data_IF_594802916314
#
_entry.id   IF_594802916314
#
_cell.length_a   1.000
_cell.length_b   1.000
_cell.length_c   1.000
_cell.angle_alpha   90.00
_cell.angle_beta   90.00
_cell.angle_gamma   90.00
#
_symmetry.space_group_name_H-M   'P 1'
#
loop_
_entity.id
_entity.type
_entity.pdbx_description
1 polymer ?
#
# COMPACT_ATOMS: atom_id res chain seq x y z
N UNK A 1 -18.24 29.56 -3.27
CA UNK A 1 -18.21 28.22 -3.81
C UNK A 1 -18.35 27.47 -1.69
N UNK A 2 -19.25 27.10 -1.03
CA UNK A 2 -19.52 26.70 -0.19
C UNK A 2 -18.78 24.99 -0.03
N UNK A 3 -17.55 24.81 0.79
CA UNK A 3 -16.80 23.87 0.65
C UNK A 3 -17.57 22.87 1.06
N UNK A 4 -17.42 21.40 0.29
CA UNK A 4 -18.07 21.00 0.69
C UNK A 4 -17.80 19.60 1.44
N UNK A 5 -18.16 19.29 2.74
CA UNK A 5 -18.17 18.27 3.69
C UNK A 5 -18.19 17.27 3.40
N UNK A 6 -17.00 16.07 3.63
CA UNK A 6 -17.22 14.34 3.44
C UNK A 6 -16.47 14.17 4.61
N UNK A 7 -16.28 14.62 5.74
CA UNK A 7 -15.77 13.71 7.06
C UNK A 7 -16.68 12.83 7.18
N UNK A 8 -18.01 12.58 7.40
CA UNK A 8 -18.86 11.27 7.68
C UNK A 8 -18.06 10.22 6.39
N UNK A 9 -18.90 10.24 5.68
CA UNK A 9 -18.16 9.49 4.09
C UNK A 9 -16.98 9.06 4.31
N UNK A 10 -16.26 9.44 4.30
CA UNK A 10 -14.15 9.73 4.25
C UNK A 10 -14.12 8.30 5.89
N UNK A 11 -14.78 8.70 6.64
CA UNK A 11 -15.14 7.74 7.72
C UNK A 11 -15.40 6.55 7.33
N UNK A 12 -16.96 5.96 6.80
CA UNK A 12 -17.10 4.92 5.67
C UNK A 12 -16.02 4.22 4.98
N UNK A 13 -15.61 5.50 4.30
CA UNK A 13 -14.66 4.83 3.39
C UNK A 13 -13.67 4.50 3.93
N UNK A 14 -12.90 5.14 4.44
CA UNK A 14 -12.14 4.54 5.62
C UNK A 14 -11.86 3.10 6.45
N UNK A 15 -13.14 2.60 7.07
CA UNK A 15 -13.62 1.53 7.42
C UNK A 15 -14.28 0.42 6.87
N UNK A 16 -14.19 0.42 5.56
CA UNK A 16 -14.75 -0.20 4.45
C UNK A 16 -13.26 -0.82 3.42
N UNK A 17 -12.40 0.13 3.64
CA UNK A 17 -11.29 -0.35 2.91
C UNK A 17 -10.38 -0.91 3.92
N UNK A 18 -10.30 -0.74 5.22
CA UNK A 18 -9.54 -1.59 6.02
C UNK A 18 -10.02 -3.00 6.11
N UNK A 19 -11.86 -3.44 6.42
CA UNK A 19 -12.13 -4.34 6.41
C UNK A 19 -11.40 -5.18 5.13
N UNK A 20 -12.27 -4.84 3.92
CA UNK A 20 -11.91 -5.27 3.01
C UNK A 20 -10.83 -5.63 2.59
N UNK A 21 -9.67 -4.67 2.97
CA UNK A 21 -7.95 -5.84 2.91
C UNK A 21 -7.85 -6.62 3.65
N UNK A 22 -8.12 -6.08 5.37
CA UNK A 22 -8.15 -7.95 5.96
C UNK A 22 -8.76 -8.62 5.60
N UNK A 23 -9.67 -8.95 4.93
CA UNK A 23 -10.87 -9.84 4.35
C UNK A 23 -9.96 -10.67 3.00
N UNK A 24 -9.51 -9.77 2.46
CA UNK A 24 -8.38 -10.15 1.10
C UNK A 24 -7.25 -10.61 1.39
N UNK A 25 -6.28 -9.80 2.27
CA UNK A 25 -5.06 -10.34 2.94
C UNK A 25 -5.13 -11.74 3.54
N UNK A 26 -6.29 -12.03 4.13
CA UNK A 26 -6.79 -13.43 5.37
C UNK A 26 -7.41 -14.27 4.43
N UNK A 27 -7.55 -13.80 2.98
CA UNK A 27 -8.33 -15.41 2.04
C UNK A 27 -9.61 -15.72 1.86
N UNK A 28 -9.79 -15.08 2.99
CA UNK A 28 -11.80 -14.89 3.92
C UNK A 28 -12.52 -14.45 2.70
N UNK A 29 -11.81 -13.54 1.43
CA UNK A 29 -12.83 -13.07 0.12
C UNK A 29 -11.95 -13.62 -0.84
N UNK A 30 -12.26 -13.88 -2.07
CA UNK A 30 -11.96 -14.27 -3.31
C UNK A 30 -11.77 -12.64 -3.79
N UNK A 31 -10.58 -12.32 -4.49
CA UNK A 31 -9.99 -10.81 -4.71
C UNK A 31 -10.78 -10.19 -5.89
N UNK A 32 -11.54 -11.08 -6.83
CA UNK A 32 -12.31 -10.20 -7.50
C UNK A 32 -13.83 -9.65 -6.44
N UNK A 33 -14.38 -10.50 -5.54
CA UNK A 33 -15.34 -9.96 -4.25
C UNK A 33 -14.27 -8.57 -3.63
N UNK A 34 -13.15 -9.03 -3.41
CA UNK A 34 -12.66 -7.37 -2.87
C UNK A 34 -12.48 -6.58 -3.84
N UNK A 35 -12.14 -6.49 -4.83
CA UNK A 35 -12.06 -5.69 -6.19
C UNK A 35 -13.44 -5.07 -6.45
N UNK A 36 -14.42 -5.48 -6.22
CA UNK A 36 -15.79 -5.25 -6.52
C UNK A 36 -16.10 -4.35 -5.42
N UNK A 37 -15.85 -5.08 -4.65
CA UNK A 37 -16.52 -4.58 -3.25
C UNK A 37 -15.88 -2.63 -2.78
N UNK A 38 -14.51 -2.59 -3.15
CA UNK A 38 -13.51 -1.73 -3.19
C UNK A 38 -13.93 -0.93 -4.20
N UNK A 39 -14.40 -0.95 -5.71
CA UNK A 39 -14.80 -0.07 -6.36
C UNK A 39 -16.06 0.57 -6.44
N UNK A 40 -16.66 -0.32 -5.76
CA UNK A 40 -18.42 0.03 -4.97
C UNK A 40 -18.00 1.07 -3.86
N UNK A 41 -17.83 0.95 -2.94
CA UNK A 41 -17.60 1.71 -1.93
C UNK A 41 -16.76 3.29 -2.33
N UNK A 42 -15.54 3.17 -3.26
CA UNK A 42 -15.01 4.64 -3.42
C UNK A 42 -16.19 5.15 -4.25
N UNK A 43 -17.08 4.61 -5.89
CA UNK A 43 -17.99 4.88 -6.78
C UNK A 43 -19.01 5.55 -5.73
N UNK A 44 -19.84 4.73 -4.80
CA UNK A 44 -20.92 5.43 -4.26
C UNK A 44 -20.09 6.47 -3.47
N UNK A 45 -19.40 6.84 -2.87
CA UNK A 45 -18.90 7.75 -1.64
C UNK A 45 -18.38 9.04 -2.78
N UNK A 46 -18.26 8.77 -4.14
CA UNK A 46 -18.14 9.74 -5.35
C UNK A 46 -19.31 10.47 -5.63
N UNK A 47 -20.33 9.44 -6.10
CA UNK A 47 -21.74 9.94 -6.35
C UNK A 47 -22.24 10.39 -4.99
N UNK A 48 -22.00 10.21 -3.73
CA UNK A 48 -22.84 11.43 -2.82
C UNK A 48 -21.72 12.36 -2.99
N UNK A 49 -20.77 12.51 -2.95
CA UNK A 49 -20.02 13.76 -2.68
C UNK A 49 -20.24 14.38 -4.59
N UNK A 50 -20.56 13.92 -5.85
CA UNK A 50 -21.38 14.56 -6.73
C UNK A 50 -22.56 15.47 -6.22
N UNK A 51 -23.70 14.46 -5.86
CA UNK A 51 -24.71 15.19 -5.60
C UNK A 51 -24.89 16.36 -4.61
N UNK A 52 -23.83 16.47 -3.58
CA UNK A 52 -23.97 17.39 -2.96
C UNK A 52 -22.73 19.01 -3.52
N UNK A 53 -21.74 18.06 -4.84
CA UNK A 53 -22.00 19.31 -5.54
C UNK A 53 -22.46 20.06 -6.25
N UNK A 54 -23.60 19.17 -6.54
CA UNK A 54 -24.47 19.82 -7.52
C UNK A 54 -24.24 19.37 -8.99
N UNK A 55 -23.08 18.74 -9.46
CA UNK A 55 -23.24 17.90 -10.53
C UNK A 55 -21.94 17.17 -11.01
N UNK A 56 -21.24 16.62 -12.03
CA UNK A 56 -20.36 15.99 -12.17
C UNK A 56 -18.99 16.82 -13.08
N UNK A 57 -17.98 16.60 -12.55
CA UNK A 57 -16.85 16.98 -13.91
C UNK A 57 -17.09 15.99 -15.16
N UNK A 58 -16.54 16.58 -16.41
CA UNK A 58 -16.39 16.03 -17.68
C UNK A 58 -15.14 15.50 -17.50
N UNK A 59 -13.91 16.13 -17.09
CA UNK A 59 -12.66 15.38 -16.66
C UNK A 59 -12.65 13.79 -15.42
N UNK A 60 -13.97 13.84 -14.77
CA UNK A 60 -13.63 12.82 -13.83
C UNK A 60 -14.27 12.03 -14.54
N UNK A 61 -15.42 11.83 -15.09
CA UNK A 61 -16.03 10.97 -16.16
C UNK A 61 -14.99 10.21 -17.19
N UNK A 62 -13.93 11.21 -17.89
CA UNK A 62 -13.08 10.82 -18.66
C UNK A 62 -12.19 10.21 -18.18
N UNK A 63 -11.64 10.13 -17.02
CA UNK A 63 -10.55 9.40 -15.87
C UNK A 63 -11.09 7.67 -15.55
N UNK A 64 -12.26 7.58 -15.29
CA UNK A 64 -13.18 6.27 -15.34
C UNK A 64 -13.37 5.93 -16.08
N UNK A 65 -13.58 6.03 -17.71
CA UNK A 65 -13.71 5.60 -18.42
C UNK A 65 -12.64 5.44 -19.43
N UNK A 66 -11.56 6.20 -19.23
CA UNK A 66 -10.41 5.56 -19.74
C UNK A 66 -9.52 4.30 -18.52
N UNK A 67 -9.92 4.47 -17.52
CA UNK A 67 -9.87 3.24 -16.68
C UNK A 67 -10.51 1.86 -16.93
N UNK A 68 -11.47 1.89 -17.07
CA UNK A 68 -12.84 1.02 -17.44
C UNK A 68 -11.90 0.08 -18.89
N UNK A 69 -11.40 1.36 -20.09
CA UNK A 69 -11.07 0.64 -21.18
C UNK A 69 -9.73 -0.31 -20.79
N UNK A 70 -9.23 0.13 -20.17
CA UNK A 70 -7.64 -1.02 -19.08
C UNK A 70 -8.37 -2.18 -18.29
N UNK A 71 -9.35 -2.67 -17.84
CA UNK A 71 -9.94 -3.24 -17.37
C UNK A 71 -10.20 -4.49 -18.26
N UNK A 72 -11.15 -3.81 -19.72
CA UNK A 72 -11.36 -4.54 -20.58
C UNK A 72 -10.36 -4.91 -21.57
N UNK A 73 -9.60 -4.01 -21.88
CA UNK A 73 -8.58 -4.79 -22.46
C UNK A 73 -7.47 -5.80 -22.06
N UNK A 74 -7.29 -5.72 -20.80
CA UNK A 74 -6.31 -6.35 -20.37
C UNK A 74 -7.16 -7.48 -19.34
N UNK A 75 -8.49 -7.77 -19.33
CA UNK A 75 -9.38 -8.70 -18.74
C UNK A 75 -9.24 -8.94 -16.98
N UNK A 76 -8.87 -7.45 -16.03
CA UNK A 76 -8.23 -7.74 -15.18
C UNK A 76 -9.01 -6.14 -13.92
N UNK A 77 -9.46 -6.70 -13.90
CA UNK A 77 -10.39 -5.55 -12.89
C UNK A 77 -9.50 -4.80 -11.75
N UNK A 78 -8.47 -5.34 -11.23
CA UNK A 78 -6.79 -4.27 -10.59
C UNK A 78 -7.01 -3.42 -11.24
N UNK A 79 -6.72 -3.22 -12.81
CA UNK A 79 -6.41 -1.98 -13.40
C UNK A 79 -7.35 -0.78 -13.06
N UNK A 80 -8.56 -1.50 -12.71
CA UNK A 80 -9.73 -0.13 -12.42
C UNK A 80 -9.32 1.01 -11.21
N UNK A 81 -7.86 0.48 -10.13
CA UNK A 81 -7.89 0.82 -9.22
C UNK A 81 -6.83 2.08 -9.33
N UNK A 82 -6.37 2.22 -10.48
CA UNK A 82 -5.47 3.81 -10.85
C UNK A 82 -6.99 4.92 -10.81
N UNK A 83 -8.11 4.76 -11.45
CA UNK A 83 -9.10 5.63 -12.12
C UNK A 83 -9.50 5.82 -10.03
N UNK A 84 -9.96 4.54 -9.66
CA UNK A 84 -10.63 5.15 -8.54
C UNK A 84 -9.61 5.72 -7.25
N UNK A 85 -8.43 5.59 -7.37
CA UNK A 85 -7.49 6.63 -6.75
C UNK A 85 -7.62 7.96 -6.25
N UNK A 86 -7.47 7.86 -8.26
CA UNK A 86 -7.21 9.39 -8.81
C UNK A 86 -9.21 10.17 -8.16
N UNK A 87 -9.85 9.38 -8.49
CA UNK A 87 -11.32 9.70 -7.70
C UNK A 87 -11.22 9.92 -6.41
N UNK A 88 -10.20 8.92 -5.89
CA UNK A 88 -9.77 9.54 -4.11
C UNK A 88 -9.25 10.90 -4.23
N UNK A 89 -8.07 11.21 -4.86
CA UNK A 89 -7.64 12.21 -4.78
C UNK A 89 -8.19 13.59 -5.35
N UNK A 90 -9.38 13.47 -6.07
CA UNK A 90 -10.57 14.52 -6.60
C UNK A 90 -11.23 14.81 -5.52
N UNK A 91 -11.85 14.11 -4.90
CA UNK A 91 -12.91 14.25 -4.10
C UNK A 91 -11.93 14.58 -2.72
N UNK A 92 -10.92 14.23 -2.18
CA UNK A 92 -9.87 14.90 -0.90
C UNK A 92 -9.22 16.12 -1.37
N UNK A 93 -9.13 16.40 -2.92
CA UNK A 93 -8.82 18.15 -2.80
C UNK A 93 -9.37 18.66 -2.99
N UNK A 94 -10.82 18.66 -3.20
CA UNK A 94 -12.20 19.32 -2.82
C UNK A 94 -13.25 19.86 -2.16
N UNK A 95 -12.73 19.25 -1.30
CA UNK A 95 -13.73 18.78 0.51
C UNK A 95 -13.18 19.06 1.45
N UNK A 96 -13.76 19.81 2.19
CA UNK A 96 -13.28 19.28 3.61
C UNK A 96 -13.73 18.50 4.57
N UNK A 97 -12.60 17.74 4.73
CA UNK A 97 -11.99 16.70 5.75
C UNK A 97 -11.22 16.56 6.59
N UNK A 98 -12.41 16.59 8.04
CA UNK A 98 -11.43 16.73 9.05
C UNK A 98 -10.20 14.78 9.21
N UNK A 99 -9.56 15.08 8.29
CA UNK A 99 -8.60 14.15 8.08
C UNK A 99 -7.95 13.61 9.56
N UNK A 100 -8.24 14.05 10.92
CA UNK A 100 -7.51 13.88 12.07
C UNK A 100 -9.01 12.98 12.55
N UNK A 101 -10.33 13.12 12.38
CA UNK A 101 -11.04 11.81 12.47
C UNK A 101 -11.25 10.51 11.67
N UNK A 102 -10.80 10.87 10.28
CA UNK A 102 -10.66 9.47 9.12
C UNK A 102 -9.47 9.04 9.65
N UNK A 103 -8.42 9.20 10.33
CA UNK A 103 -6.80 8.62 10.48
C UNK A 103 -7.53 8.03 11.97
N UNK A 104 -8.06 8.50 12.81
CA UNK A 104 -8.55 7.87 14.14
C UNK A 104 -9.73 6.81 13.54
N UNK A 105 -10.30 6.79 12.56
CA UNK A 105 -11.07 5.62 12.43
C UNK A 105 -10.21 4.71 11.64
N UNK A 106 -9.58 5.33 11.08
CA UNK A 106 -8.85 3.76 10.60
C UNK A 106 -7.73 3.41 11.27
N UNK A 107 -7.18 3.75 12.20
CA UNK A 107 -5.88 3.39 13.15
C UNK A 107 -6.76 2.47 13.67
N UNK A 108 -7.92 3.01 14.59
CA UNK A 108 -8.77 2.44 15.16
C UNK A 108 -9.33 0.43 14.57
N UNK A 109 -9.75 0.91 13.32
CA UNK A 109 -10.72 -0.31 12.31
C UNK A 109 -9.06 -1.50 12.07
N UNK A 110 -8.30 -0.35 11.48
CA UNK A 110 -7.14 -1.31 11.21
C UNK A 110 -5.98 -2.33 12.60
N UNK A 111 -6.17 -1.28 13.66
CA UNK A 111 -5.62 -2.01 14.95
C UNK A 111 -6.60 -3.22 14.95
N UNK A 112 -7.61 -2.86 15.58
CA UNK A 112 -8.76 -4.11 15.78
C UNK A 112 -8.65 -5.11 14.87
N UNK A 113 -8.93 -5.16 13.68
CA UNK A 113 -8.52 -6.37 12.39
C UNK A 113 -6.86 -6.96 12.43
N UNK A 114 -6.10 -6.19 12.75
CA UNK A 114 -4.68 -6.89 12.93
C UNK A 114 -4.53 -7.68 14.12
N UNK A 115 -5.24 -6.80 15.72
CA UNK A 115 -5.20 -7.94 16.31
C UNK A 115 -5.79 -9.34 16.54
N UNK A 116 -7.27 -9.31 15.52
CA UNK A 116 -8.14 -9.94 15.75
C UNK A 116 -7.71 -11.03 14.82
N UNK A 117 -7.17 -10.56 13.80
CA UNK A 117 -6.24 -11.67 12.94
C UNK A 117 -5.23 -12.70 13.41
N UNK A 118 -4.04 -11.68 14.15
CA UNK A 118 -3.47 -12.70 14.91
C UNK A 118 -3.77 -13.66 15.83
N UNK A 119 -4.86 -12.90 16.89
CA UNK A 119 -5.61 -13.89 18.05
C UNK A 119 -6.23 -15.27 17.32
N UNK A 120 -6.58 -14.89 15.95
CA UNK A 120 -7.55 -16.18 15.23
C UNK A 120 -6.18 -16.88 14.79
N UNK A 121 -5.59 -16.60 14.58
CA UNK A 121 -3.34 -17.48 14.01
C UNK A 121 -3.39 -17.81 15.13
N UNK A 122 -3.07 -17.64 16.16
CA UNK A 122 -3.00 -17.99 17.82
C UNK A 122 -4.10 -19.30 18.22
N UNK A 123 -5.42 -19.01 18.62
CA UNK A 123 -6.42 -19.67 19.27
C UNK A 123 -6.91 -20.97 17.56
N UNK A 124 -7.10 -20.20 16.56
CA UNK A 124 -8.21 -21.16 15.65
C UNK A 124 -7.13 -21.70 14.62
N UNK A 125 -6.00 -21.63 14.68
CA UNK A 125 -4.71 -21.74 13.25
C UNK A 125 -4.98 -21.36 11.90
N UNK A 126 -5.93 -20.13 12.11
CA UNK A 126 -6.27 -19.41 11.04
C UNK A 126 -5.14 -19.36 10.17
N UNK A 127 -4.81 -19.99 8.88
CA UNK A 127 -3.56 -19.60 7.81
C UNK A 127 -2.22 -20.09 8.22
N UNK A 128 -2.14 -20.63 9.02
CA UNK A 128 -1.10 -21.55 9.82
C UNK A 128 -0.17 -22.35 8.70
N UNK A 129 -0.92 -23.13 7.76
CA UNK A 129 -0.74 -23.92 5.92
C UNK A 129 0.11 -22.52 5.14
N UNK A 130 0.01 -21.35 5.83
CA UNK A 130 0.37 -20.01 4.83
C UNK A 130 1.99 -20.07 5.57
N UNK A 131 2.48 -20.41 6.72
CA UNK A 131 4.04 -20.16 7.33
C UNK A 131 4.65 -20.65 6.18
N UNK A 132 6.12 -20.44 6.20
CA UNK A 132 7.43 -21.16 4.92
C UNK A 132 8.13 -21.31 5.47
N UNK A 133 8.61 -21.55 5.10
CA UNK A 133 9.93 -22.04 5.31
C UNK A 133 10.95 -22.11 3.66
N UNK A 134 11.92 -20.61 4.16
CA UNK A 134 12.98 -20.53 2.88
C UNK A 134 14.36 -20.62 2.96
N UNK A 135 15.04 -21.18 2.21
CA UNK A 135 16.26 -21.18 1.71
C UNK A 135 16.84 -20.18 1.77
N UNK A 136 17.88 -19.27 2.54
CA UNK A 136 18.28 -18.15 2.74
C UNK A 136 19.76 -18.11 2.56
N UNK A 137 20.42 -18.01 2.11
CA UNK A 137 22.49 -18.11 2.38
C UNK A 137 22.07 -19.83 2.94
N UNK A 138 22.81 -20.18 3.81
CA UNK A 138 23.06 -21.40 4.07
C UNK A 138 21.90 -21.84 5.53
N UNK A 139 20.83 -21.16 5.65
CA UNK A 139 19.94 -21.90 6.88
C UNK A 139 18.61 -21.51 6.00
N UNK A 140 17.72 -22.63 6.70
CA UNK A 140 16.27 -22.44 5.97
C UNK A 140 15.42 -21.67 7.38
N UNK A 141 14.92 -20.45 6.63
CA UNK A 141 14.39 -19.34 7.44
C UNK A 141 12.74 -19.72 7.87
N UNK A 142 12.25 -19.69 8.96
CA UNK A 142 11.23 -19.96 9.26
C UNK A 142 10.13 -18.51 9.26
N UNK A 143 9.16 -18.23 8.24
CA UNK A 143 8.20 -17.31 8.30
C UNK A 143 7.01 -17.63 8.79
N UNK A 144 6.71 -17.03 9.89
CA UNK A 144 5.17 -16.74 10.04
C UNK A 144 4.34 -15.95 9.39
N UNK A 145 2.93 -16.24 9.12
CA UNK A 145 2.00 -15.59 8.47
C UNK A 145 1.78 -14.57 9.43
N UNK A 146 1.07 -14.86 10.55
CA UNK A 146 0.25 -14.36 11.37
C UNK A 146 -1.29 -14.21 11.13
N UNK A 147 -1.74 -15.46 10.55
CA UNK A 147 -2.77 -15.10 10.14
C UNK A 147 -3.02 -14.69 8.76
N UNK A 148 -2.30 -14.24 8.07
CA UNK A 148 -2.41 -13.86 6.60
C UNK A 148 -2.20 -14.73 5.53
N UNK A 149 -2.35 -14.56 4.04
CA UNK A 149 -2.16 -15.82 3.39
C UNK A 149 -0.57 -15.79 2.98
N UNK A 150 0.33 -14.57 3.22
CA UNK A 150 1.49 -14.27 3.28
C UNK A 150 2.54 -13.80 3.85
N UNK A 151 3.33 -14.07 5.07
CA UNK A 151 4.01 -13.24 5.87
C UNK A 151 4.19 -11.64 5.60
N UNK A 152 4.36 -11.32 4.23
CA UNK A 152 4.56 -10.07 4.26
C UNK A 152 3.27 -9.23 4.43
N UNK A 153 2.63 -9.96 4.62
CA UNK A 153 1.30 -8.82 4.47
C UNK A 153 0.97 -8.39 6.34
N UNK A 154 1.42 -9.14 6.59
CA UNK A 154 1.52 -8.59 8.38
C UNK A 154 2.20 -7.62 8.66
N UNK A 155 3.62 -7.43 7.72
CA UNK A 155 4.27 -6.42 8.00
C UNK A 155 3.51 -5.12 7.31
N UNK A 156 3.06 -5.42 5.96
CA UNK A 156 2.46 -3.86 5.15
C UNK A 156 0.81 -3.44 6.16
N UNK A 157 0.34 -4.33 6.54
CA UNK A 157 -0.56 -4.13 7.56
C UNK A 157 -0.46 -3.36 8.68
N UNK A 158 0.90 -3.62 9.09
CA UNK A 158 1.18 -3.38 10.53
C UNK A 158 1.86 -2.05 10.36
N UNK A 159 2.53 -1.79 9.03
CA UNK A 159 2.60 -0.30 8.34
C UNK A 159 1.56 0.40 8.08
N UNK A 160 0.33 -0.17 8.12
CA UNK A 160 -0.69 0.98 7.71
C UNK A 160 -0.96 1.50 9.32
N UNK A 161 -1.27 0.57 10.29
CA UNK A 161 -1.45 0.94 11.71
C UNK A 161 -0.40 2.07 12.26
N UNK A 162 1.12 1.64 11.92
CA UNK A 162 1.78 2.77 12.61
C UNK A 162 2.07 3.79 11.84
N UNK A 163 2.01 3.75 10.57
CA UNK A 163 1.44 5.59 9.84
C UNK A 163 0.78 6.04 10.48
N UNK A 164 -0.73 5.41 11.04
CA UNK A 164 -1.92 6.20 11.16
C UNK A 164 -1.32 6.96 12.80
N UNK A 165 -0.89 5.97 13.31
CA UNK A 165 -0.63 5.94 14.56
C UNK A 165 0.61 7.42 15.07
N UNK A 166 1.64 7.23 13.97
CA UNK A 166 2.14 8.67 13.73
C UNK A 166 1.89 9.82 13.50
N UNK A 167 0.68 9.72 12.56
CA UNK A 167 -0.12 11.04 12.12
C UNK A 167 -0.98 11.54 13.05
N UNK A 168 -1.21 10.60 14.10
CA UNK A 168 -2.67 11.26 15.03
C UNK A 168 -1.31 11.26 16.21
N UNK A 169 -0.31 11.10 16.75
CA UNK A 169 1.06 11.43 17.50
C UNK A 169 1.25 13.15 17.58
N UNK A 170 0.61 13.70 18.08
CA UNK A 170 1.77 15.12 18.14
C UNK A 170 2.41 15.43 18.71
N UNK A 171 2.28 15.16 20.14
CA UNK A 171 2.89 15.67 21.20
C UNK A 171 4.17 14.80 22.42
N UNK A 172 3.48 13.33 21.97
CA UNK A 172 4.81 12.30 21.92
C UNK A 172 5.08 11.92 20.87
N UNK A 173 5.67 12.47 20.16
CA UNK A 173 6.07 11.66 18.79
C UNK A 173 7.32 10.81 19.13
N UNK A 174 7.97 11.12 19.97
CA UNK A 174 9.53 9.82 19.97
C UNK A 174 9.23 9.27 20.66
N UNK A 175 8.21 9.22 22.02
CA UNK A 175 7.57 7.97 22.59
C UNK A 175 7.11 6.92 21.54
N UNK A 176 5.84 7.55 21.00
CA UNK A 176 5.43 6.30 19.74
C UNK A 176 6.34 6.24 18.76
N UNK A 177 7.15 6.97 17.91
CA UNK A 177 8.70 6.25 17.27
C UNK A 177 9.08 4.99 18.04
N UNK A 178 9.69 5.04 19.77
CA UNK A 178 10.29 3.73 20.21
C UNK A 178 9.31 2.60 20.21
N UNK A 179 8.21 3.47 20.58
CA UNK A 179 7.00 2.35 20.75
C UNK A 179 6.72 1.65 19.24
N UNK A 180 6.97 1.85 17.89
CA UNK A 180 6.36 1.11 17.18
C UNK A 180 7.59 0.67 16.45
N UNK A 181 8.96 1.31 17.05
CA UNK A 181 10.08 0.44 16.40
C UNK A 181 10.25 -0.63 17.36
N UNK A 182 9.61 -1.13 18.93
CA UNK A 182 9.80 -2.07 19.57
C UNK A 182 8.76 -3.21 18.68
N UNK A 183 7.44 -2.60 18.01
CA UNK A 183 6.45 -3.45 17.60
C UNK A 183 7.06 -4.37 16.26
N UNK A 184 7.58 -3.34 15.73
CA UNK A 184 8.44 -3.62 14.12
C UNK A 184 9.51 -4.56 14.88
N UNK A 185 9.97 -4.68 15.94
CA UNK A 185 11.09 -5.90 15.77
C UNK A 185 10.23 -7.30 16.21
N UNK A 186 9.79 -7.13 17.05
CA UNK A 186 8.57 -8.07 17.56
C UNK A 186 7.59 -9.00 15.82
N UNK A 187 7.34 -8.13 15.42
CA UNK A 187 6.61 -8.94 13.92
C UNK A 187 8.00 -9.06 13.06
N UNK A 188 8.67 -8.44 12.92
CA UNK A 188 9.82 -8.63 11.98
C UNK A 188 10.33 -10.21 12.40
N UNK A 189 10.91 -10.56 13.60
CA UNK A 189 10.97 -11.17 14.38
C UNK A 189 10.25 -12.95 13.60
N UNK A 190 8.75 -12.68 13.68
CA UNK A 190 7.88 -13.95 13.36
C UNK A 190 8.28 -13.90 11.76
N UNK A 191 8.09 -12.85 10.97
CA UNK A 191 7.50 -12.72 9.80
C UNK A 191 8.97 -12.39 8.58
N UNK A 192 10.10 -11.84 9.37
CA UNK A 192 11.20 -11.85 8.33
C UNK A 192 11.06 -11.28 7.24
N UNK A 193 10.44 -10.22 7.13
CA UNK A 193 10.07 -9.47 5.82
C UNK A 193 10.63 -8.31 6.01
N UNK A 194 12.37 -8.66 5.40
CA UNK A 194 13.23 -7.19 5.19
C UNK A 194 12.53 -6.07 4.56
N UNK A 195 11.60 -6.13 3.15
CA UNK A 195 11.77 -4.85 2.34
C UNK A 195 11.25 -3.97 3.47
N UNK A 196 9.82 -4.46 4.08
CA UNK A 196 8.81 -3.74 4.78
C UNK A 196 9.28 -3.11 6.12
N UNK A 197 10.11 -4.35 6.94
CA UNK A 197 10.70 -4.40 7.99
C UNK A 197 11.73 -3.37 7.94
N UNK A 198 12.64 -3.20 6.94
CA UNK A 198 13.70 -2.69 7.07
C UNK A 198 13.39 -0.71 6.47
N UNK A 199 12.30 -0.75 5.46
CA UNK A 199 11.61 0.64 5.28
C UNK A 199 11.26 1.19 6.54
N UNK A 200 10.16 0.70 7.15
CA UNK A 200 9.70 1.09 8.11
C UNK A 200 10.89 2.15 9.61
N UNK A 201 11.57 0.93 9.65
CA UNK A 201 12.42 1.22 10.54
C UNK A 201 13.63 2.50 9.79
N UNK A 202 13.99 2.46 8.85
CA UNK A 202 14.65 3.93 7.97
C UNK A 202 13.71 5.01 7.96
N UNK A 203 12.31 5.02 7.99
CA UNK A 203 11.17 6.01 8.42
C UNK A 203 11.29 6.54 9.29
N UNK A 204 11.12 5.81 10.41
CA UNK A 204 11.13 5.84 11.64
C UNK A 204 12.60 6.43 12.51
N UNK A 205 14.12 6.02 11.61
CA UNK A 205 14.92 7.00 11.92
C UNK A 205 15.13 8.53 11.64
N UNK A 206 14.77 8.46 10.07
CA UNK A 206 14.35 9.33 9.70
C UNK A 206 13.63 10.63 10.91
N UNK A 207 12.40 10.09 11.40
CA UNK A 207 11.34 10.92 11.99
C UNK A 207 11.99 11.02 13.21
N UNK A 208 12.69 10.10 13.68
CA UNK A 208 13.09 10.39 15.27
C UNK A 208 14.58 11.40 15.41
N UNK A 209 14.82 11.45 14.30
CA UNK A 209 16.51 12.09 13.78
C UNK A 209 15.36 14.13 13.71
N UNK A 210 14.90 13.97 12.74
CA UNK A 210 14.00 15.36 12.42
C UNK A 210 12.58 15.95 13.21
N UNK A 211 12.84 14.92 14.51
CA UNK A 211 11.57 15.28 15.11
C UNK A 211 11.20 16.69 15.85
N UNK A 212 12.52 17.83 15.79
CA UNK A 212 12.57 18.86 15.94
C UNK A 212 12.69 19.86 15.09
N UNK A 213 12.54 19.52 14.25
CA UNK A 213 13.01 21.00 12.88
C UNK A 213 11.93 20.74 11.64
N UNK A 214 10.88 19.95 10.96
CA UNK A 214 10.37 19.63 10.07
C UNK A 214 8.98 19.78 9.50
N UNK A 215 8.58 21.06 9.96
CA UNK A 215 7.22 21.95 9.37
C UNK A 215 7.94 23.02 8.44
N UNK A 216 8.62 22.24 7.48
CA UNK A 216 8.91 23.16 6.34
C UNK A 216 8.29 22.86 5.05
N UNK A 217 7.45 23.41 4.04
CA UNK A 217 6.89 23.47 3.19
C UNK A 217 8.01 22.44 2.41
N UNK A 218 7.49 21.56 1.95
CA UNK A 218 8.63 21.00 0.77
C UNK A 218 8.99 21.60 0.17
N UNK A 219 10.05 22.06 -0.37
CA UNK A 219 10.53 22.61 -1.88
C UNK A 219 10.27 22.16 -2.92
N UNK A 220 10.18 23.00 -3.81
CA UNK A 220 10.08 23.10 -5.23
C UNK A 220 11.23 22.09 -6.05
N UNK A 221 11.95 21.78 -5.21
CA UNK A 221 12.53 21.07 -5.83
C UNK A 221 12.61 19.24 -5.38
N UNK A 222 12.41 19.07 -3.58
CA UNK A 222 11.69 18.29 -3.68
C UNK A 222 10.62 17.38 -4.02
N UNK A 223 9.65 18.42 -4.59
CA UNK A 223 8.48 18.08 -5.28
C UNK A 223 8.71 17.75 -6.63
N UNK A 224 9.15 18.40 -7.18
CA UNK A 224 9.63 17.30 -8.61
C UNK A 224 10.62 16.39 -8.68
N UNK A 225 11.67 16.29 -7.81
CA UNK A 225 12.32 14.80 -7.62
C UNK A 225 11.56 13.86 -7.48
N UNK A 226 10.14 13.95 -6.62
CA UNK A 226 9.06 13.12 -6.47
C UNK A 226 8.35 12.75 -7.70
N UNK A 227 8.53 13.88 -8.75
CA UNK A 227 7.48 13.77 -9.88
C UNK A 227 8.31 12.71 -11.02
N UNK A 228 10.20 13.35 -10.93
CA UNK A 228 10.63 12.60 -12.16
C UNK A 228 11.25 11.17 -11.63
N UNK A 229 11.15 10.56 -10.57
CA UNK A 229 11.72 9.92 -9.75
C UNK A 229 10.92 8.52 -10.50
N UNK A 230 9.47 8.19 -10.82
CA UNK A 230 9.40 6.87 -11.55
C UNK A 230 9.73 6.62 -12.42
N UNK A 231 9.87 8.33 -13.51
CA UNK A 231 10.42 8.08 -15.07
C UNK A 231 12.24 7.68 -14.79
N UNK A 232 12.87 7.89 -13.88
CA UNK A 232 13.92 7.42 -13.56
C UNK A 232 14.31 5.98 -13.35
N UNK A 233 13.34 5.06 -12.37
CA UNK A 233 13.04 4.21 -12.29
C UNK A 233 12.52 3.12 -13.21
N UNK A 234 11.98 3.78 -14.04
CA UNK A 234 11.66 2.88 -15.38
C UNK A 234 12.55 3.40 -16.15
N UNK A 235 13.61 3.88 -16.42
CA UNK A 235 14.74 3.87 -17.11
C UNK A 235 15.52 2.77 -16.68
N UNK A 236 15.67 3.30 -15.27
CA UNK A 236 16.81 1.82 -14.41
C UNK A 236 16.19 0.65 -14.88
N UNK A 237 15.14 0.32 -14.23
CA UNK A 237 13.97 -1.22 -14.52
C UNK A 237 14.47 -1.53 -16.25
N UNK A 238 14.26 -1.08 -17.28
CA UNK A 238 14.19 -1.27 -17.99
C UNK A 238 15.74 -1.39 -19.43
N UNK A 239 16.84 -0.70 -18.37
CA UNK A 239 17.96 -0.62 -18.57
C UNK A 239 18.74 -2.03 -18.44
N UNK A 240 18.56 -2.29 -16.95
CA UNK A 240 18.60 -3.44 -16.17
C UNK A 240 18.13 -4.94 -16.93
N UNK A 241 17.08 -4.66 -17.82
CA UNK A 241 16.61 -5.83 -19.03
C UNK A 241 17.39 -6.02 -19.87
N UNK A 242 18.14 -5.18 -20.47
CA UNK A 242 18.79 -5.52 -21.35
C UNK A 242 20.00 -5.41 -21.32
N UNK A 243 21.18 -4.87 -20.02
CA UNK A 243 22.17 -5.33 -19.78
C UNK A 243 22.71 -6.67 -19.20
N UNK A 244 24.04 -6.81 -19.49
CA UNK A 244 24.46 -8.29 -19.03
C UNK A 244 24.74 -8.27 -16.95
N UNK A 245 24.03 -9.56 -17.04
CA UNK A 245 23.72 -9.38 -15.10
C UNK A 245 24.67 -9.45 -14.06
N UNK A 246 24.74 -8.25 -13.69
CA UNK A 246 26.06 -8.22 -12.57
C UNK A 246 25.60 -8.94 -11.21
N UNK A 247 26.30 -10.11 -11.34
CA UNK A 247 26.31 -11.63 -10.15
C UNK A 247 25.86 -10.45 -8.59
N UNK A 248 26.71 -9.48 -8.29
CA UNK A 248 26.49 -8.93 -7.00
C UNK A 248 25.53 -8.42 -6.70
N UNK A 249 24.42 -7.26 -8.08
CA UNK A 249 23.22 -6.86 -8.01
C UNK A 249 22.34 -8.11 -7.73
N UNK A 250 22.30 -9.11 -8.72
CA UNK A 250 21.72 -10.02 -8.81
C UNK A 250 21.13 -10.72 -7.03
N UNK A 251 22.07 -11.10 -6.34
CA UNK A 251 22.40 -11.46 -5.25
C UNK A 251 21.43 -10.53 -4.34
N UNK A 252 22.25 -9.08 -4.45
CA UNK A 252 21.12 -8.09 -3.45
C UNK A 252 19.66 -7.75 -4.11
N UNK A 253 19.21 -8.41 -5.10
CA UNK A 253 18.23 -8.22 -5.34
C UNK A 253 17.41 -9.78 -5.48
N UNK A 254 17.84 -10.53 -4.66
CA UNK A 254 17.71 -11.65 -4.29
C UNK A 254 16.98 -12.68 -5.70
N UNK A 255 18.14 -12.28 -6.68
CA UNK A 255 17.97 -12.89 -8.37
C UNK A 255 16.99 -12.98 -8.54
N UNK A 256 16.25 -11.70 -8.39
CA UNK A 256 15.08 -11.26 -9.13
C UNK A 256 15.62 -10.69 -10.96
N UNK A 257 16.61 -10.14 -10.76
CA UNK A 257 17.08 -9.54 -12.12
C UNK A 257 17.45 -10.84 -13.19
N UNK A 258 18.01 -11.85 -12.58
CA UNK A 258 17.71 -12.83 -13.88
C UNK A 258 16.69 -13.67 -14.11
N UNK A 259 15.62 -13.47 -13.44
CA UNK A 259 14.35 -14.55 -13.54
C UNK A 259 13.32 -13.29 -14.05
N UNK A 260 13.67 -11.72 -14.59
CA UNK A 260 13.09 -11.15 -14.97
C UNK A 260 13.76 -10.91 -16.35
N UNK A 261 14.62 -10.98 -16.29
CA UNK A 261 15.28 -11.25 -17.59
C UNK A 261 14.67 -12.05 -18.87
N UNK A 262 14.64 -13.23 -18.00
CA UNK A 262 14.41 -14.47 -18.72
C UNK A 262 12.86 -14.67 -19.13
N UNK A 263 11.76 -13.79 -17.87
CA UNK A 263 10.33 -13.58 -18.45
C UNK A 263 10.34 -12.42 -19.63
N UNK A 264 11.59 -11.71 -19.91
CA UNK A 264 11.38 -10.89 -20.96
C UNK A 264 11.90 -11.52 -22.21
N UNK A 265 12.95 -12.51 -21.96
CA UNK A 265 13.32 -12.99 -23.73
C UNK A 265 12.41 -13.90 -23.64
N UNK A 266 11.40 -14.69 -22.95
CA UNK A 266 10.44 -15.40 -23.44
C UNK A 266 8.95 -15.12 -23.70
N UNK A 267 8.61 -13.73 -23.01
CA UNK A 267 7.67 -13.18 -23.32
C UNK A 267 7.46 -11.39 -23.73
N UNK A 268 8.46 -11.40 -23.34
CA UNK A 268 8.37 -10.19 -24.67
C UNK A 268 8.39 -9.14 -26.03
N UNK A 269 8.20 -8.63 -25.86
CA UNK A 269 7.95 -7.70 -27.51
C UNK A 269 9.19 -7.63 -27.89
N UNK A 270 10.38 -8.18 -28.60
CA UNK A 270 11.42 -8.31 -29.22
C UNK A 270 10.72 -8.04 -30.67
N UNK A 271 11.42 -6.89 -30.89
CA UNK A 271 11.58 -6.07 -32.30
C UNK A 271 12.13 -6.83 -33.23
N UNK A 272 12.63 -7.94 -33.16
CA UNK A 272 14.68 -8.23 -33.84
C UNK A 272 13.77 -10.00 -34.07
N UNK A 273 12.58 -10.00 -34.77
CA UNK A 273 12.03 -10.99 -35.41
C UNK A 273 12.41 -10.80 -37.26
N UNK A 274 13.01 -10.86 -37.25
CA UNK A 274 13.51 -11.44 -38.76
C UNK A 274 14.23 -12.41 -38.73
#
# INVERSE_FOLDING_TARGET
MNKITMTREMRVVALCVVILEYLNNTGLIASSVYSFSMASTILLSYILFCKKREGFSLKEIIVLLISFIFVVLNRNASNFSLGLMWILYFMLSKSEIDLKKVMKTFFVTSSVCFILTILLYLIMSLNKSSDMIMWRGDAFINRMSLGFIQPNFAMISFLGVAIALLYLSTERQRITIIFIAILTFIIFYFTQSRTSGYILLFILSILFVSSKKTKKQVSNFEKRSITVLPLILLIISYSLLKLPINQHLNNLLSGRLSLYQEIYSTFGYTFDRE
#
